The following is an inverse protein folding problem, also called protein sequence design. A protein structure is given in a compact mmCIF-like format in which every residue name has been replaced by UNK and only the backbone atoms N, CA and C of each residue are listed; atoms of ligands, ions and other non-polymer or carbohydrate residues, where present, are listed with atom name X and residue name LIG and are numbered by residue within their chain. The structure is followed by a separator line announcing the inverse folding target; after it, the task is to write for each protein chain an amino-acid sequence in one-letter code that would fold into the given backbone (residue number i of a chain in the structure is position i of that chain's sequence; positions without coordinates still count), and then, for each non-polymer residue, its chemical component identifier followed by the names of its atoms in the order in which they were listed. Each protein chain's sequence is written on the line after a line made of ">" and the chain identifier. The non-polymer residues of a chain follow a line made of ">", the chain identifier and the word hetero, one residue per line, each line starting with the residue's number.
data_IF_428052286840
#
_entry.id   IF_428052286840
#
_cell.length_a   1.000
_cell.length_b   1.000
_cell.length_c   1.000
_cell.angle_alpha   90.00
_cell.angle_beta   90.00
_cell.angle_gamma   90.00
#
_symmetry.space_group_name_H-M   'P 1'
#
loop_
_entity.id
_entity.type
_entity.pdbx_description
1 polymer ?
#
# COMPACT_ATOMS: atom_id res chain seq x y z
N UNK A 1 -1.99 -6.59 7.26
CA UNK A 1 -3.54 -6.69 6.29
C UNK A 1 -4.97 -6.19 7.11
N UNK A 2 -5.35 -5.75 6.44
CA UNK A 2 -5.97 -4.43 7.11
C UNK A 2 -7.45 -4.96 7.15
N UNK A 3 -8.39 -4.70 8.11
CA UNK A 3 -9.37 -5.76 8.76
C UNK A 3 -10.30 -6.35 7.87
N UNK A 4 -10.62 -5.47 6.98
CA UNK A 4 -11.23 -5.81 5.66
C UNK A 4 -10.46 -6.87 4.66
N UNK A 5 -9.43 -7.51 4.97
CA UNK A 5 -8.68 -8.67 4.37
C UNK A 5 -7.88 -7.71 2.91
N UNK A 6 -7.89 -6.63 2.85
CA UNK A 6 -6.72 -5.61 2.24
C UNK A 6 -5.01 -6.24 2.88
N UNK A 7 -4.70 -6.48 1.62
CA UNK A 7 -2.91 -6.55 1.56
C UNK A 7 -2.21 -5.05 1.05
N UNK A 8 -1.47 -4.58 2.15
CA UNK A 8 -0.72 -3.21 2.17
C UNK A 8 0.57 -3.64 2.49
N UNK A 9 1.62 -2.19 1.75
CA UNK A 9 3.04 -2.64 2.30
C UNK A 9 3.33 -1.44 3.07
N UNK A 10 3.91 -1.25 4.36
CA UNK A 10 4.56 0.02 4.71
C UNK A 10 5.07 0.91 4.02
N UNK A 11 5.08 2.06 3.92
CA UNK A 11 5.99 3.14 3.50
C UNK A 11 7.12 3.44 3.87
N UNK A 12 8.03 3.77 3.11
CA UNK A 12 9.27 3.75 3.81
C UNK A 12 9.55 4.87 4.43
N UNK A 13 10.90 4.71 5.10
CA UNK A 13 10.76 5.75 6.55
C UNK A 13 11.02 7.25 6.61
N UNK A 14 11.18 7.73 5.54
CA UNK A 14 11.01 9.36 4.36
C UNK A 14 9.47 9.64 4.79
N UNK A 15 8.46 8.92 4.64
CA UNK A 15 7.57 8.93 5.08
C UNK A 15 6.49 8.72 6.54
N UNK A 16 7.30 8.41 7.48
CA UNK A 16 7.06 8.25 8.81
C UNK A 16 6.30 9.41 9.55
N UNK A 17 6.98 10.46 9.51
CA UNK A 17 7.02 11.51 9.86
C UNK A 17 5.89 12.51 9.50
N UNK A 18 5.05 12.59 8.45
CA UNK A 18 3.93 13.25 7.56
C UNK A 18 2.65 12.30 7.97
N UNK A 19 2.15 13.86 8.27
CA UNK A 19 0.79 13.55 8.66
C UNK A 19 -0.38 12.96 7.53
N UNK A 20 -1.14 12.21 7.87
CA UNK A 20 -2.13 11.35 6.90
C UNK A 20 -3.79 12.75 7.46
N UNK A 21 -3.77 13.00 6.32
CA UNK A 21 -5.11 13.75 6.26
C UNK A 21 -5.41 15.30 5.35
N UNK A 22 -6.40 15.70 4.82
CA UNK A 22 -6.48 16.84 4.31
C UNK A 22 -7.17 18.04 5.47
N UNK A 23 -6.27 17.85 6.31
CA UNK A 23 -7.00 18.72 7.86
C UNK A 23 -5.60 19.54 8.03
N UNK A 24 -6.20 21.21 8.14
CA UNK A 24 -5.11 22.21 8.43
C UNK A 24 -4.47 21.65 10.27
N UNK A 25 -2.85 20.73 10.33
CA UNK A 25 -2.55 20.50 11.69
C UNK A 25 -1.44 21.21 10.54
N UNK A 26 -0.92 22.62 11.27
CA UNK A 26 0.35 23.30 11.12
C UNK A 26 1.41 22.92 12.13
N UNK A 27 1.07 22.11 12.99
CA UNK A 27 2.22 21.55 13.56
C UNK A 27 3.04 20.89 13.79
N UNK A 28 4.27 21.66 13.31
CA UNK A 28 5.70 20.92 12.80
C UNK A 28 5.98 19.82 13.97
N UNK A 29 6.02 18.88 12.87
CA UNK A 29 6.85 17.28 13.78
C UNK A 29 8.26 17.55 14.68
N UNK A 30 8.11 17.06 15.89
CA UNK A 30 9.20 17.30 16.37
C UNK A 30 9.79 15.98 16.21
N UNK A 31 11.18 15.82 15.20
CA UNK A 31 11.67 14.73 15.18
C UNK A 31 12.54 14.00 15.64
N UNK A 32 13.23 15.17 16.67
CA UNK A 32 14.26 14.66 17.73
C UNK A 32 13.71 13.56 18.63
N UNK A 33 12.02 13.94 18.87
CA UNK A 33 11.13 12.79 20.08
C UNK A 33 11.96 11.39 19.40
N UNK A 34 11.56 11.13 18.40
CA UNK A 34 11.99 9.79 17.71
C UNK A 34 13.12 9.53 17.92
N UNK A 35 14.82 10.24 18.11
CA UNK A 35 15.71 9.96 17.52
C UNK A 35 16.52 8.70 18.97
N UNK A 36 17.43 7.81 18.54
CA UNK A 36 17.69 7.17 19.07
C UNK A 36 19.53 7.17 18.89
N UNK A 37 19.58 7.27 20.10
CA UNK A 37 21.33 7.45 20.23
C UNK A 37 22.43 5.93 20.28
N UNK A 38 23.02 5.71 19.22
CA UNK A 38 23.77 4.33 19.23
C UNK A 38 25.00 4.71 18.86
N UNK A 39 25.93 5.55 19.15
CA UNK A 39 26.89 5.60 18.45
C UNK A 39 27.85 5.00 17.68
N UNK A 40 28.12 3.72 18.53
CA UNK A 40 28.48 2.22 17.84
C UNK A 40 28.01 1.71 16.78
N UNK A 41 26.86 1.66 16.52
CA UNK A 41 25.94 1.17 15.38
C UNK A 41 25.87 2.24 14.39
N UNK A 42 25.38 3.28 14.63
CA UNK A 42 25.56 4.76 13.99
C UNK A 42 26.80 4.33 12.80
N UNK A 43 27.84 4.61 13.60
CA UNK A 43 29.50 4.21 12.90
C UNK A 43 29.83 3.45 12.14
N UNK A 44 28.90 1.86 12.59
CA UNK A 44 29.26 0.88 11.94
C UNK A 44 28.71 0.85 10.95
N UNK A 45 27.72 1.51 10.69
CA UNK A 45 25.94 1.18 9.41
C UNK A 45 26.54 2.25 8.55
N UNK A 46 27.75 3.90 9.18
CA UNK A 46 27.68 4.65 8.19
C UNK A 46 26.36 5.71 8.37
N UNK A 47 25.72 5.53 9.22
CA UNK A 47 24.36 6.20 9.23
C UNK A 47 24.43 7.70 10.60
N UNK A 48 23.70 8.53 10.31
CA UNK A 48 23.56 9.76 11.61
C UNK A 48 22.95 9.63 12.76
N UNK A 49 22.12 8.91 12.73
CA UNK A 49 21.25 8.60 13.71
C UNK A 49 20.29 7.52 13.46
N UNK A 50 19.60 6.75 14.32
CA UNK A 50 18.60 5.49 14.44
C UNK A 50 17.39 6.71 14.74
N UNK A 51 15.94 5.95 14.39
CA UNK A 51 14.40 6.44 14.99
C UNK A 51 13.97 5.31 15.36
N UNK A 52 12.93 5.73 16.23
CA UNK A 52 11.56 4.93 16.44
C UNK A 52 10.62 4.87 15.67
N UNK A 53 9.91 4.20 15.49
CA UNK A 53 8.46 4.66 14.72
C UNK A 53 7.57 5.27 15.26
N UNK A 54 6.99 5.94 14.71
CA UNK A 54 5.78 6.95 14.85
C UNK A 54 4.77 6.37 16.01
N UNK A 55 4.50 6.73 17.47
CA UNK A 55 3.51 6.43 18.20
C UNK A 55 1.85 7.15 18.09
N UNK A 56 1.16 6.33 17.79
CA UNK A 56 -0.08 6.99 17.79
C UNK A 56 -0.37 7.28 19.50
N UNK A 57 -0.76 8.87 18.98
CA UNK A 57 -1.34 9.59 20.05
C UNK A 57 -2.40 10.79 19.99
N UNK A 58 -3.43 10.22 21.23
CA UNK A 58 -4.39 11.69 20.75
C UNK A 58 -4.32 12.55 21.33
N UNK A 59 -4.77 14.01 20.86
CA UNK A 59 -5.07 15.26 21.68
C UNK A 59 -5.56 14.89 22.65
N UNK A 60 -4.89 15.67 23.80
CA UNK A 60 -5.38 15.66 25.21
C UNK A 60 -5.53 17.46 25.52
N UNK A 61 -7.27 17.68 25.68
CA UNK A 61 -7.34 18.36 25.97
C UNK A 61 -6.43 19.11 27.64
N UNK A 62 -5.88 20.26 27.19
CA UNK A 62 -5.29 21.02 28.16
C UNK A 62 -3.99 20.52 28.56
N UNK A 63 -3.22 19.60 27.83
CA UNK A 63 -1.76 19.24 27.98
C UNK A 63 -1.12 19.42 26.33
N UNK A 64 -0.23 19.80 26.01
CA UNK A 64 0.51 20.01 25.01
C UNK A 64 1.05 18.25 24.32
N UNK A 65 -0.08 17.76 23.78
CA UNK A 65 0.87 16.54 23.55
C UNK A 65 1.74 16.49 22.08
N UNK A 66 3.19 16.77 21.95
CA UNK A 66 3.92 16.47 21.02
C UNK A 66 3.72 15.50 19.56
N UNK A 67 3.73 15.72 18.82
CA UNK A 67 3.78 14.91 17.51
C UNK A 67 2.41 13.50 17.90
N UNK A 68 0.86 14.21 18.22
CA UNK A 68 0.04 13.76 18.03
C UNK A 68 -0.59 13.26 17.31
N UNK A 69 -1.44 12.11 16.66
CA UNK A 69 -2.22 11.66 15.13
C UNK A 69 -1.23 10.97 14.20
N UNK A 70 0.32 10.92 14.11
CA UNK A 70 1.40 10.36 13.58
C UNK A 70 0.99 8.89 13.62
N UNK A 71 0.77 8.46 12.46
CA UNK A 71 0.66 7.20 11.54
C UNK A 71 1.66 6.38 11.02
N UNK A 72 2.31 5.59 11.16
CA UNK A 72 2.98 4.47 9.86
C UNK A 72 1.76 4.74 8.92
N UNK A 73 2.61 5.10 7.50
CA UNK A 73 1.62 4.94 6.46
C UNK A 73 1.83 3.68 5.71
N UNK A 74 0.70 3.07 5.48
CA UNK A 74 0.32 1.68 4.30
C UNK A 74 0.08 2.23 3.27
N UNK A 75 0.37 1.60 2.24
CA UNK A 75 0.12 1.89 0.65
C UNK A 75 -0.85 0.15 0.72
N UNK A 76 -1.93 0.41 -0.39
CA UNK A 76 -2.49 -0.71 -1.33
C UNK A 76 -1.59 -1.72 -1.66
N UNK A 77 -1.47 -2.76 -1.51
CA UNK A 77 -0.24 -3.49 -2.81
C UNK A 77 -0.36 -4.85 -2.61
N UNK A 78 -0.57 -6.08 -3.74
CA UNK A 78 -0.41 -4.63 -4.99
C UNK A 78 -1.85 -4.07 -5.56
N UNK A 79 -1.46 -3.24 -6.48
CA UNK A 79 -2.50 -2.74 -7.28
C UNK A 79 -3.12 -3.48 -7.82
N UNK A 80 -3.06 -4.52 -8.42
CA UNK A 80 -4.18 -5.29 -9.54
C UNK A 80 -5.17 -6.10 -8.40
N UNK A 81 -6.10 -5.91 -8.89
CA UNK A 81 -7.31 -6.62 -8.31
C UNK A 81 -8.51 -7.08 -9.86
N UNK A 82 -9.06 -8.52 -9.28
CA UNK A 82 -10.18 -8.90 -9.99
C UNK A 82 -11.27 -8.61 -9.18
N UNK A 83 -12.46 -8.98 -10.38
CA UNK A 83 -13.61 -9.80 -10.05
C UNK A 83 -13.60 -11.08 -10.14
N UNK A 84 -14.44 -11.58 -9.11
CA UNK A 84 -14.73 -13.15 -8.80
C UNK A 84 -15.58 -13.32 -10.06
N UNK A 85 -17.07 -12.19 -10.24
CA UNK A 85 -18.18 -12.56 -10.98
C UNK A 85 -17.78 -11.99 -12.59
N UNK A 86 -16.85 -11.14 -13.02
CA UNK A 86 -17.02 -10.78 -14.23
C UNK A 86 -15.64 -10.74 -15.09
N UNK A 87 -15.00 -11.28 -14.07
CA UNK A 87 -13.38 -11.59 -14.26
C UNK A 87 -12.01 -10.80 -14.52
N UNK A 88 -13.35 -9.54 -14.85
CA UNK A 88 -12.10 -8.10 -15.03
C UNK A 88 -11.20 -7.96 -14.41
N UNK A 89 -9.71 -7.42 -14.70
CA UNK A 89 -8.96 -7.17 -13.36
C UNK A 89 -9.11 -5.71 -13.62
N UNK A 90 -8.90 -4.81 -12.17
CA UNK A 90 -8.80 -3.64 -12.40
C UNK A 90 -7.57 -3.11 -11.54
N UNK A 91 -6.84 -1.96 -12.01
CA UNK A 91 -5.96 -1.67 -11.22
C UNK A 91 -6.53 -0.60 -9.81
N UNK A 92 -6.21 -0.38 -8.59
CA UNK A 92 -6.54 0.67 -7.58
C UNK A 92 -5.09 1.71 -7.56
N UNK A 93 -5.85 2.84 -7.53
CA UNK A 93 -4.38 3.46 -6.52
C UNK A 93 -4.06 2.91 -5.02
N UNK A 94 -2.34 3.05 -5.03
CA UNK A 94 -2.00 2.82 -3.71
C UNK A 94 -2.86 3.65 -2.46
N UNK A 95 -3.40 4.71 -2.66
CA UNK A 95 -4.13 4.99 -1.90
C UNK A 95 -5.20 4.92 -1.37
N UNK A 96 -5.85 3.70 -2.54
CA UNK A 96 -7.22 3.31 -2.48
C UNK A 96 -7.75 2.79 -0.60
N UNK A 97 -8.79 3.39 0.16
CA UNK A 97 -9.16 2.52 1.34
C UNK A 97 -10.10 1.58 0.88
N UNK A 98 -10.10 0.80 1.56
CA UNK A 98 -11.26 -0.40 2.22
C UNK A 98 -12.00 -0.95 1.06
N UNK A 99 -12.67 -1.62 1.10
CA UNK A 99 -13.27 -2.76 -0.08
C UNK A 99 -13.56 -1.76 -1.36
N UNK A 100 -13.04 -2.07 -2.25
CA UNK A 100 -13.29 -1.39 -3.35
C UNK A 100 -14.61 -2.65 -4.93
N UNK A 101 -16.34 -1.83 -4.81
CA UNK A 101 -16.85 -2.80 -5.93
C UNK A 101 -16.22 -2.41 -7.44
N UNK A 102 -16.83 -3.38 -7.85
CA UNK A 102 -16.66 -3.39 -9.47
C UNK A 102 -17.47 -2.68 -10.14
N UNK A 103 -17.30 -1.32 -10.59
CA UNK A 103 -17.81 -1.03 -11.22
C UNK A 103 -18.25 -1.10 -12.76
N UNK A 104 -17.51 -2.28 -13.32
CA UNK A 104 -18.28 -2.82 -14.24
C UNK A 104 -19.79 -3.61 -13.76
N UNK A 105 -19.68 -4.58 -12.88
CA UNK A 105 -20.86 -4.98 -12.48
C UNK A 105 -21.71 -4.35 -11.60
N UNK A 106 -21.30 -2.82 -11.24
CA UNK A 106 -22.24 -1.92 -10.87
C UNK A 106 -23.11 -1.62 -11.78
N UNK A 107 -22.89 -1.48 -12.98
CA UNK A 107 -23.48 -0.71 -14.68
C UNK A 107 -24.15 -2.00 -14.97
N UNK A 108 -24.45 -3.26 -14.72
CA UNK A 108 -25.13 -4.27 -15.02
C UNK A 108 -26.21 -4.46 -13.83
N UNK A 109 -26.15 -3.34 -12.75
CA UNK A 109 -26.85 -4.06 -11.59
C UNK A 109 -26.78 -5.38 -10.53
N UNK A 110 -25.19 -5.25 -10.57
CA UNK A 110 -24.60 -6.59 -10.22
C UNK A 110 -23.65 -5.87 -8.55
N UNK A 111 -23.78 -6.29 -7.94
CA UNK A 111 -23.03 -5.91 -6.78
C UNK A 111 -21.36 -7.09 -6.45
N UNK A 112 -20.70 -6.81 -6.45
CA UNK A 112 -19.16 -7.82 -6.48
C UNK A 112 -17.93 -6.47 -6.18
N UNK A 113 -17.49 -7.04 -5.21
CA UNK A 113 -16.43 -6.49 -4.76
C UNK A 113 -15.36 -7.20 -5.58
N UNK A 114 -13.95 -6.04 -5.43
CA UNK A 114 -12.91 -6.66 -5.88
C UNK A 114 -11.60 -7.54 -4.76
N UNK A 115 -11.45 -8.58 -5.43
CA UNK A 115 -10.04 -8.83 -4.50
C UNK A 115 -8.63 -8.97 -5.16
N UNK A 116 -8.10 -8.57 -4.67
CA UNK A 116 -6.19 -8.55 -4.99
C UNK A 116 -5.92 -10.02 -5.55
N UNK A 117 -5.49 -9.27 -6.50
CA UNK A 117 -4.84 -10.56 -6.89
C UNK A 117 -3.12 -11.16 -6.07
N UNK A 118 -3.20 -12.61 -6.39
CA UNK A 118 -2.33 -12.96 -5.41
C UNK A 118 -1.43 -13.17 -6.15
N UNK A 119 -0.76 -12.70 -6.79
CA UNK A 119 0.61 -12.46 -7.56
C UNK A 119 1.38 -10.92 -7.61
N UNK A 120 2.69 -10.93 -7.52
CA UNK A 120 3.54 -10.09 -7.32
C UNK A 120 4.89 -10.33 -8.26
N UNK A 121 5.41 -9.50 -8.75
CA UNK A 121 6.82 -9.40 -8.87
C UNK A 121 8.19 -9.15 -7.76
N UNK A 122 9.30 -9.40 -8.11
CA UNK A 122 10.48 -9.23 -7.65
C UNK A 122 11.78 -9.17 -8.24
N UNK A 123 12.44 -8.24 -8.42
CA UNK A 123 13.91 -8.20 -8.65
C UNK A 123 14.48 -8.85 -7.85
N UNK A 124 15.34 -9.15 -8.67
CA UNK A 124 16.94 -9.98 -7.92
C UNK A 124 17.50 -9.12 -6.58
N UNK A 125 17.30 -7.23 -7.21
CA UNK A 125 17.85 -6.35 -6.05
C UNK A 125 16.84 -6.19 -4.88
N UNK A 126 15.92 -7.17 -4.91
CA UNK A 126 15.29 -6.59 -3.43
C UNK A 126 13.71 -5.93 -3.78
N UNK A 127 13.55 -5.26 -5.08
CA UNK A 127 12.15 -4.51 -5.51
C UNK A 127 11.21 -5.21 -5.38
N UNK A 128 9.89 -4.70 -4.98
CA UNK A 128 8.98 -5.52 -4.98
C UNK A 128 8.29 -4.47 -6.31
N UNK A 129 7.32 -5.50 -6.78
CA UNK A 129 6.60 -4.96 -8.06
C UNK A 129 5.07 -5.45 -8.65
N UNK A 130 4.14 -4.87 -8.89
CA UNK A 130 3.28 -5.59 -9.49
C UNK A 130 3.63 -6.58 -10.39
N UNK A 131 3.04 -7.28 -10.70
CA UNK A 131 2.88 -8.83 -11.94
C UNK A 131 2.93 -7.73 -13.04
N UNK A 132 3.64 -7.99 -13.69
CA UNK A 132 3.33 -7.41 -15.46
C UNK A 132 2.47 -7.89 -16.13
N UNK A 133 0.98 -7.98 -15.88
CA UNK A 133 -0.22 -8.42 -16.70
C UNK A 133 -0.26 -8.31 -17.75
N UNK A 134 0.32 -7.20 -18.24
CA UNK A 134 0.07 -6.34 -19.76
C UNK A 134 1.15 -7.04 -20.40
N UNK A 135 2.61 -6.87 -20.51
CA UNK A 135 3.70 -7.01 -20.99
C UNK A 135 3.54 -8.81 -20.79
N UNK A 136 2.77 -9.43 -20.03
CA UNK A 136 3.27 -10.62 -20.01
C UNK A 136 2.08 -11.49 -20.89
N UNK A 137 0.69 -11.16 -20.89
CA UNK A 137 0.15 -11.53 -21.89
C UNK A 137 0.57 -11.77 -23.25
N UNK A 138 0.75 -10.39 -23.45
CA UNK A 138 1.45 -9.79 -25.08
C UNK A 138 2.84 -10.35 -25.33
N UNK A 139 3.58 -10.99 -24.28
CA UNK A 139 4.80 -11.36 -25.02
C UNK A 139 5.76 -9.95 -25.07
N UNK A 140 5.73 -9.07 -24.86
CA UNK A 140 6.49 -7.54 -24.89
C UNK A 140 6.70 -6.79 -24.10
N UNK A 141 7.79 -6.08 -24.38
CA UNK A 141 8.26 -5.15 -22.71
C UNK A 141 7.36 -3.76 -23.25
N UNK A 142 7.15 -3.52 -24.65
CA UNK A 142 6.15 -2.65 -24.74
C UNK A 142 4.92 -2.68 -25.39
N UNK A 143 3.46 -3.05 -24.65
CA UNK A 143 2.45 -3.08 -25.24
C UNK A 143 1.91 -2.37 -25.73
N UNK A 144 1.20 -1.76 -27.04
CA UNK A 144 -0.06 -0.84 -26.93
C UNK A 144 -0.94 -1.12 -27.27
N UNK A 145 -1.17 -2.44 -26.43
CA UNK A 145 -2.71 -2.79 -26.56
C UNK A 145 -3.35 -2.42 -24.89
N UNK A 146 -4.15 -1.29 -24.96
CA UNK A 146 -5.20 -0.85 -23.82
C UNK A 146 -6.16 -1.31 -23.66
N UNK A 147 -6.67 -2.65 -24.10
CA UNK A 147 -7.78 -3.79 -24.14
C UNK A 147 -8.36 -4.11 -22.43
N UNK A 148 -9.47 -4.31 -21.72
CA UNK A 148 -9.58 -5.22 -20.81
C UNK A 148 -9.05 -6.13 -20.72
N UNK A 149 -8.53 -6.43 -19.42
CA UNK A 149 -7.75 -7.21 -19.15
C UNK A 149 -8.88 -8.62 -18.47
N UNK A 150 -8.70 -9.82 -18.00
CA UNK A 150 -9.35 -10.70 -17.34
C UNK A 150 -8.59 -12.04 -17.04
N UNK A 151 -8.96 -12.18 -15.74
CA UNK A 151 -8.30 -13.60 -14.80
C UNK A 151 -9.14 -14.47 -15.00
N UNK A 152 -9.19 -15.49 -15.67
CA UNK A 152 -9.82 -16.84 -15.38
C UNK A 152 -8.99 -17.75 -15.02
N UNK A 153 -9.33 -18.18 -13.61
CA UNK A 153 -8.62 -19.11 -13.37
C UNK A 153 -9.47 -20.67 -13.33
N UNK A 154 -9.05 -21.36 -13.75
CA UNK A 154 -10.01 -22.79 -14.34
C UNK A 154 -9.21 -23.38 -13.40
N UNK A 155 -10.09 -23.51 -12.54
CA UNK A 155 -9.68 -24.62 -11.43
C UNK A 155 -10.02 -25.59 -11.57
N UNK A 156 -9.29 -26.34 -11.20
CA UNK A 156 -9.74 -28.14 -11.21
C UNK A 156 -8.45 -28.99 -10.81
N UNK A 157 -7.93 -29.29 -9.77
CA UNK A 157 -6.68 -30.37 -9.31
C UNK A 157 -7.38 -29.98 -7.85
N UNK A 158 -8.23 -31.41 -7.42
CA UNK A 158 -8.53 -31.61 -5.93
C UNK A 158 -7.44 -32.38 -5.73
N UNK A 159 -6.31 -32.47 -4.93
CA UNK A 159 -5.29 -32.95 -4.27
C UNK A 159 -5.57 -33.33 -3.00
#
# INVERSE_FOLDING_TARGET
>A
MAPDGTSMVAAGVDHWYEREGEGQDTQSVDIDEFRIEEWRLERWLGVSHFRLPPDWRRYQRGREVPNAKLTVPFLRFPRWHFCWRCKRLSELPLTATGRRKCEHCIRQSKTSFLAQVPFVAMFDGGHLQDFPWREWVHKSASPTCTGTLSLIATGGTTL
#
